data_IF_411990136052
#
_entry.id   IF_411990136052
#
_cell.length_a   1.000
_cell.length_b   1.000
_cell.length_c   1.000
_cell.angle_alpha   90.00
_cell.angle_beta   90.00
_cell.angle_gamma   90.00
#
_symmetry.space_group_name_H-M   'P 1'
#
loop_
_entity.id
_entity.type
_entity.pdbx_description
1 polymer ?
#
# COMPACT_ATOMS: atom_id res chain seq x y z
N UNK A 1 12.22 20.82 1.63
CA UNK A 1 11.13 19.70 1.57
C UNK A 1 10.35 20.39 2.24
N UNK A 2 8.66 20.15 1.65
CA UNK A 2 7.53 20.23 2.35
C UNK A 2 7.06 19.27 3.58
N UNK A 3 7.07 19.16 4.67
CA UNK A 3 6.56 18.39 5.91
C UNK A 3 5.37 17.88 5.26
N UNK A 4 5.15 16.86 5.42
CA UNK A 4 3.55 16.24 4.72
C UNK A 4 2.90 15.13 5.86
N UNK A 5 1.86 14.73 5.66
CA UNK A 5 1.47 13.77 6.40
C UNK A 5 1.71 12.57 7.29
N UNK A 6 2.68 12.37 6.70
CA UNK A 6 3.42 10.74 6.34
C UNK A 6 4.77 11.01 6.78
N UNK A 7 5.06 12.44 7.14
CA UNK A 7 6.44 12.58 8.21
C UNK A 7 5.76 12.57 9.69
N UNK A 8 4.64 13.29 10.17
CA UNK A 8 3.66 13.08 11.54
C UNK A 8 3.45 11.67 11.95
N UNK A 9 3.21 10.61 10.66
CA UNK A 9 3.00 9.10 10.86
C UNK A 9 4.73 8.65 11.48
N UNK A 10 5.26 8.96 10.79
CA UNK A 10 6.51 8.65 11.18
C UNK A 10 7.59 8.89 12.31
N UNK A 11 7.05 9.85 12.41
CA UNK A 11 7.12 10.83 14.00
C UNK A 11 6.69 10.10 15.06
N UNK A 12 5.22 9.36 14.94
CA UNK A 12 4.36 9.22 15.72
C UNK A 12 3.28 10.13 16.38
N UNK A 13 3.50 11.28 15.60
CA UNK A 13 1.90 12.28 16.10
C UNK A 13 0.71 12.28 15.54
N UNK A 14 0.60 11.21 14.43
CA UNK A 14 -0.41 10.42 14.22
C UNK A 14 -0.83 9.40 14.52
N UNK A 15 -1.87 8.88 14.65
CA UNK A 15 -1.87 7.34 14.75
C UNK A 15 -2.06 6.52 13.15
N UNK A 16 -1.68 5.58 13.07
CA UNK A 16 -1.22 4.54 11.97
C UNK A 16 -1.38 2.99 12.33
N UNK A 17 -2.13 2.69 11.41
CA UNK A 17 -1.66 1.24 11.91
C UNK A 17 -0.46 0.58 10.81
N UNK A 18 0.17 0.24 11.46
CA UNK A 18 1.76 0.30 11.24
C UNK A 18 1.40 -1.23 11.47
N UNK A 19 2.25 -2.15 9.98
CA UNK A 19 2.17 -3.95 9.51
C UNK A 19 3.37 -4.36 9.37
N UNK A 20 4.87 -3.08 9.25
CA UNK A 20 5.93 -3.32 8.97
C UNK A 20 6.83 -2.42 8.92
N UNK A 21 7.65 -2.33 9.98
CA UNK A 21 8.73 -1.42 9.48
C UNK A 21 10.51 -1.66 9.90
N UNK A 22 11.24 -1.19 9.37
CA UNK A 22 12.85 -1.23 9.10
C UNK A 22 13.40 0.00 10.16
N UNK A 23 14.54 0.05 9.53
CA UNK A 23 15.01 1.71 9.98
C UNK A 23 15.02 2.43 8.69
N UNK A 24 14.92 2.18 7.43
CA UNK A 24 14.53 3.54 6.40
C UNK A 24 12.93 3.58 5.86
N UNK A 25 12.74 2.53 6.32
CA UNK A 25 10.52 2.16 5.71
C UNK A 25 10.13 2.44 6.41
N UNK A 26 8.78 2.20 6.54
CA UNK A 26 7.39 2.20 7.21
C UNK A 26 6.58 1.31 6.57
N UNK A 27 5.16 0.45 6.49
CA UNK A 27 4.20 -0.05 5.67
C UNK A 27 3.41 0.14 6.92
N UNK A 28 2.18 0.98 6.35
CA UNK A 28 0.55 0.59 7.16
C UNK A 28 -0.19 0.95 5.92
N UNK A 29 -1.83 0.66 7.37
CA UNK A 29 -2.61 0.32 6.53
C UNK A 29 -3.24 1.82 5.76
N UNK A 30 -3.91 2.09 5.13
CA UNK A 30 -4.49 3.52 4.06
C UNK A 30 -5.42 3.74 5.18
N UNK A 31 -6.14 4.49 5.95
CA UNK A 31 -7.15 4.42 6.66
C UNK A 31 -8.62 4.51 5.05
N UNK A 32 -8.32 4.67 3.78
CA UNK A 32 -9.70 4.86 2.95
C UNK A 32 -8.84 3.59 2.79
N UNK A 33 -9.25 2.29 2.75
CA UNK A 33 -9.03 0.98 1.56
C UNK A 33 -10.15 0.81 0.89
N UNK A 34 -10.05 0.41 -0.37
CA UNK A 34 -10.99 -0.01 -1.64
C UNK A 34 -11.06 -1.29 -1.74
N UNK A 35 -10.12 -2.09 -0.61
CA UNK A 35 -10.18 -3.74 -0.17
C UNK A 35 -9.47 -4.08 0.73
N UNK A 36 -9.67 -4.93 1.58
CA UNK A 36 -9.10 -5.77 2.45
C UNK A 36 -7.30 -5.86 2.54
N UNK A 37 -6.45 -4.94 3.43
CA UNK A 37 -5.39 -5.19 3.30
C UNK A 37 -4.28 -3.84 2.45
N UNK A 38 -5.33 -3.30 2.20
CA UNK A 38 -4.53 -2.05 0.94
C UNK A 38 -3.43 -1.31 2.03
N UNK A 39 -2.68 -1.28 1.93
CA UNK A 39 -1.46 -0.87 2.26
C UNK A 39 -0.40 -0.04 1.44
N UNK A 40 0.23 0.85 2.59
CA UNK A 40 0.63 2.09 1.80
C UNK A 40 2.44 2.15 2.72
N UNK A 41 3.57 1.92 1.54
CA UNK A 41 5.15 1.69 2.26
C UNK A 41 5.89 2.85 1.62
N UNK A 42 6.01 3.52 2.72
CA UNK A 42 7.06 5.01 2.16
C UNK A 42 8.63 4.77 2.89
N UNK A 43 9.13 5.46 2.26
CA UNK A 43 10.40 5.78 3.21
C UNK A 43 10.79 6.86 4.08
N UNK A 44 10.90 6.66 5.40
CA UNK A 44 11.03 7.69 6.49
C UNK A 44 11.33 8.78 6.70
N UNK A 45 12.61 8.98 5.50
CA UNK A 45 12.95 10.26 5.49
C UNK A 45 12.25 10.73 3.55
N UNK A 46 11.62 12.03 3.74
CA UNK A 46 10.85 12.01 2.75
C UNK A 46 12.04 12.59 1.75
N UNK A 47 12.06 11.95 0.27
CA UNK A 47 12.85 11.81 -0.94
C UNK A 47 12.12 12.99 -1.89
N UNK A 48 11.19 13.79 -1.68
CA UNK A 48 10.42 14.06 -2.83
C UNK A 48 8.64 12.87 -3.03
N UNK A 49 8.86 13.35 -4.18
CA UNK A 49 7.07 12.70 -4.52
C UNK A 49 6.92 11.33 -5.49
N UNK A 50 7.94 11.36 -6.42
CA UNK A 50 8.17 10.88 -7.74
C UNK A 50 8.98 9.87 -7.64
N UNK A 51 8.75 8.53 -7.78
CA UNK A 51 9.93 7.11 -7.75
C UNK A 51 10.86 7.27 -8.70
N UNK A 52 10.52 8.09 -9.61
CA UNK A 52 11.81 7.96 -10.65
C UNK A 52 12.69 8.82 -10.46
N UNK A 53 12.55 9.88 -9.50
CA UNK A 53 13.60 10.36 -9.23
C UNK A 53 14.24 10.27 -8.20
N UNK A 54 14.24 9.00 -7.39
CA UNK A 54 15.16 9.01 -6.60
C UNK A 54 16.83 8.21 -7.11
N UNK A 55 17.85 8.26 -5.95
CA UNK A 55 18.88 7.54 -6.43
C UNK A 55 18.69 6.13 -6.49
N UNK A 56 19.42 5.43 -7.77
CA UNK A 56 19.29 3.77 -7.60
C UNK A 56 19.97 3.02 -6.33
N UNK A 57 20.29 3.90 -5.27
CA UNK A 57 20.12 2.75 -4.18
C UNK A 57 18.82 3.04 -3.47
N UNK A 58 18.11 4.25 -3.24
CA UNK A 58 16.96 4.59 -2.53
C UNK A 58 16.30 3.94 -3.41
N UNK A 59 16.08 3.52 -4.74
CA UNK A 59 15.11 2.59 -5.55
C UNK A 59 15.07 1.52 -5.55
N UNK A 60 16.33 0.82 -4.81
CA UNK A 60 16.35 -0.51 -5.03
C UNK A 60 16.15 -0.87 -3.69
N UNK A 61 16.47 -0.07 -2.69
CA UNK A 61 16.11 -0.35 -1.13
C UNK A 61 14.26 -0.48 -1.20
N UNK A 62 13.80 0.66 -1.22
CA UNK A 62 12.75 0.79 -1.56
C UNK A 62 11.82 -0.85 -2.12
N UNK A 63 12.51 -1.01 -3.36
CA UNK A 63 11.46 -2.23 -4.12
C UNK A 63 11.79 -3.00 -3.19
N UNK A 64 13.01 -3.63 -2.89
CA UNK A 64 12.80 -4.91 -1.71
C UNK A 64 12.34 -4.30 -0.79
N UNK A 65 11.84 -3.28 -0.04
CA UNK A 65 11.21 -3.12 0.94
C UNK A 65 9.61 -3.79 0.45
N UNK A 66 9.12 -3.19 0.04
CA UNK A 66 7.92 -3.53 -0.69
C UNK A 66 7.44 -4.92 -1.33
N UNK A 67 8.98 -5.52 -1.80
CA UNK A 67 8.43 -6.79 -2.16
C UNK A 67 8.51 -7.73 -0.80
N UNK A 68 9.02 -7.14 0.38
CA UNK A 68 8.95 -7.53 1.41
C UNK A 68 7.80 -7.78 2.27
N UNK A 69 6.57 -6.45 2.16
CA UNK A 69 5.72 -6.27 2.28
C UNK A 69 4.46 -6.70 1.94
N UNK A 70 4.80 -6.89 0.65
CA UNK A 70 4.14 -7.86 -0.43
C UNK A 70 3.60 -9.19 0.00
N UNK A 71 5.04 -9.89 0.17
CA UNK A 71 4.93 -10.98 0.46
C UNK A 71 4.49 -11.39 2.25
N UNK A 72 4.53 -10.37 2.99
CA UNK A 72 3.37 -10.45 4.22
C UNK A 72 1.85 -10.70 3.85
N UNK A 73 1.29 -9.61 2.72
CA UNK A 73 0.23 -9.45 2.68
C UNK A 73 -0.24 -10.38 1.77
N UNK A 74 0.60 -11.35 1.05
CA UNK A 74 0.37 -12.79 0.75
C UNK A 74 -0.03 -13.70 1.12
N UNK A 75 0.85 -13.48 2.53
CA UNK A 75 0.84 -14.83 3.29
C UNK A 75 -0.81 -14.18 4.71
N UNK A 76 -0.55 -13.14 4.51
CA UNK A 76 -1.97 -12.65 5.30
C UNK A 76 -3.42 -12.84 5.31
N UNK A 77 -3.16 -12.48 3.59
CA UNK A 77 -4.78 -12.93 3.33
C UNK A 77 -4.96 -13.96 2.17
N UNK A 78 -3.50 -15.04 2.44
CA UNK A 78 -4.18 -16.04 1.97
C UNK A 78 -4.42 -15.82 -0.26
N UNK A 79 -3.49 -14.82 -0.38
CA UNK A 79 -3.69 -14.22 -1.79
C UNK A 79 -2.10 -14.34 -2.66
N UNK A 80 -2.41 -15.08 -3.82
CA UNK A 80 -0.59 -15.12 -4.65
C UNK A 80 -0.13 -14.38 -5.32
N UNK A 81 -1.17 -13.24 -5.05
CA UNK A 81 -0.95 -12.05 -5.91
C UNK A 81 -1.48 -10.33 -5.48
N UNK A 82 -0.29 -9.65 -5.07
CA UNK A 82 -0.80 -8.13 -4.94
C UNK A 82 0.14 -7.18 -5.46
N UNK A 83 -0.56 -6.30 -5.78
CA UNK A 83 -0.51 -5.00 -7.32
C UNK A 83 0.25 -4.42 -6.28
N UNK A 84 1.33 -3.84 -6.78
CA UNK A 84 2.55 -2.66 -6.65
C UNK A 84 1.83 -1.66 -7.73
N UNK A 85 1.75 0.11 -6.80
CA UNK A 85 1.41 0.73 -8.12
C UNK A 85 2.17 2.29 -7.09
N UNK A 86 2.70 3.24 -7.88
CA UNK A 86 3.69 4.27 -7.51
C UNK A 86 3.44 5.85 -8.39
N UNK A 87 2.11 5.83 -7.94
CA UNK A 87 1.84 7.15 -8.77
C UNK A 87 2.21 8.94 -8.65
N UNK A 88 2.70 8.71 -7.61
CA UNK A 88 3.56 10.30 -7.05
C UNK A 88 2.61 11.77 -6.69
N UNK A 89 0.98 11.05 -6.82
CA UNK A 89 0.24 12.02 -6.03
C UNK A 89 -0.37 11.51 -4.67
N UNK A 90 -1.74 12.96 -4.16
CA UNK A 90 -1.70 13.30 -3.46
C UNK A 90 -1.21 13.67 -2.03
N UNK A 91 0.13 12.51 -1.63
CA UNK A 91 1.03 13.11 -0.62
C UNK A 91 2.58 13.25 -1.09
N UNK A 92 2.92 14.52 -1.20
CA UNK A 92 4.48 14.91 -1.24
C UNK A 92 5.12 14.14 -0.62
N UNK A 93 5.09 12.81 -0.61
CA UNK A 93 6.26 12.14 -0.44
C UNK A 93 6.47 10.56 -1.03
N UNK A 94 7.09 9.99 -1.48
CA UNK A 94 6.86 8.89 -2.42
C UNK A 94 6.34 7.61 -1.67
N UNK A 95 5.46 6.82 -2.26
CA UNK A 95 4.61 6.04 -1.60
C UNK A 95 4.84 4.87 -2.21
N UNK A 96 4.94 3.74 -2.11
CA UNK A 96 3.93 2.25 -2.90
C UNK A 96 2.50 2.22 -2.26
N UNK A 97 1.77 2.01 -2.98
CA UNK A 97 0.61 1.48 -2.80
C UNK A 97 0.53 0.14 -2.96
N UNK A 98 0.33 -0.53 -2.06
CA UNK A 98 0.07 -1.95 -2.00
C UNK A 98 -1.18 -3.02 -1.78
N UNK A 99 -1.87 -3.56 -3.01
CA UNK A 99 -3.12 -3.94 -3.06
C UNK A 99 -3.23 -5.44 -3.21
N UNK A 100 -3.59 -5.85 -2.03
CA UNK A 100 -3.72 -7.53 -2.20
C UNK A 100 -5.13 -7.77 -2.98
N UNK A 101 -4.83 -8.79 -4.10
CA UNK A 101 -6.16 -8.85 -5.07
C UNK A 101 -6.81 -10.47 -4.65
N UNK A 102 -7.93 -10.03 -4.72
CA UNK A 102 -9.06 -11.12 -3.96
C UNK A 102 -9.43 -11.73 -5.18
N UNK A 103 -10.73 -12.52 -5.08
CA UNK A 103 -10.98 -13.68 -5.82
C UNK A 103 -10.85 -13.72 -7.13
N UNK A 104 -11.24 -13.62 -8.19
CA UNK A 104 -10.81 -13.81 -9.49
C UNK A 104 -9.31 -13.17 -10.06
N UNK A 105 -9.21 -11.87 -9.64
CA UNK A 105 -7.75 -11.27 -9.37
C UNK A 105 -6.95 -12.00 -9.28
N UNK A 106 -7.12 -12.93 -8.17
CA UNK A 106 -6.29 -13.98 -6.98
C UNK A 106 -5.49 -15.07 -7.95
N UNK A 107 -6.57 -15.30 -8.46
CA UNK A 107 -6.29 -16.34 -10.20
C UNK A 107 -5.74 -16.45 -10.86
N UNK A 108 -5.65 -14.39 -11.43
CA UNK A 108 -4.59 -13.94 -12.37
C UNK A 108 -5.50 -14.11 -13.78
N UNK A 109 -7.32 -14.50 -13.11
CA UNK A 109 -8.21 -14.42 -14.08
C UNK A 109 -9.27 -12.90 -13.74
N UNK A 110 -8.10 -12.05 -15.11
CA UNK A 110 -8.68 -10.22 -15.00
C UNK A 110 -9.68 -10.67 -16.17
N UNK A 111 -10.51 -9.69 -16.60
CA UNK A 111 -10.72 -9.53 -18.02
C UNK A 111 -10.00 -7.75 -18.23
N UNK A 112 -9.24 -7.61 -19.04
CA UNK A 112 -8.44 -6.39 -19.67
C UNK A 112 -9.57 -6.02 -20.22
N UNK A 113 -10.78 -5.89 -20.44
CA UNK A 113 -12.27 -5.05 -20.73
C UNK A 113 -13.11 -5.49 -20.22
N UNK A 114 -13.60 -4.54 -19.92
CA UNK A 114 -15.21 -4.28 -19.01
C UNK A 114 -16.24 -5.25 -20.00
N UNK A 115 -16.97 -5.34 -19.04
CA UNK A 115 -18.16 -6.02 -20.00
C UNK A 115 -18.92 -4.48 -20.52
N UNK A 116 -18.77 -3.50 -19.52
CA UNK A 116 -19.53 -1.88 -20.31
C UNK A 116 -18.39 -1.73 -20.74
N UNK A 117 -18.65 -1.49 -21.97
CA UNK A 117 -18.03 -0.69 -23.37
C UNK A 117 -17.83 0.20 -23.01
N UNK A 118 -17.18 1.23 -21.81
CA UNK A 118 -17.80 2.62 -21.09
C UNK A 118 -16.34 3.12 -21.30
N UNK A 119 -15.67 4.59 -21.48
CA UNK A 119 -14.51 4.96 -20.82
C UNK A 119 -14.73 5.26 -19.74
N UNK A 120 -13.66 5.06 -18.79
CA UNK A 120 -13.45 5.57 -17.59
C UNK A 120 -12.43 6.40 -17.27
N UNK A 121 -12.48 7.27 -16.82
CA UNK A 121 -11.60 8.11 -16.57
C UNK A 121 -10.35 7.67 -15.21
N UNK A 122 -11.20 7.23 -14.44
CA UNK A 122 -10.92 6.24 -13.30
C UNK A 122 -11.38 4.57 -13.54
N UNK A 123 -10.56 3.52 -12.86
CA UNK A 123 -10.81 2.49 -12.91
C UNK A 123 -12.05 1.78 -12.19
N UNK A 124 -13.40 1.77 -12.41
CA UNK A 124 -14.21 1.58 -11.34
C UNK A 124 -14.50 0.35 -10.87
N UNK A 125 -14.39 -0.82 -9.87
CA UNK A 125 -14.60 -2.05 -9.82
C UNK A 125 -13.92 -3.14 -10.42
N UNK A 126 -12.12 -2.28 -10.68
CA UNK A 126 -10.96 -3.04 -11.00
C UNK A 126 -9.60 -2.84 -10.10
N UNK A 127 -8.78 -2.56 -10.40
CA UNK A 127 -7.77 -1.67 -9.93
C UNK A 127 -7.87 -0.54 -9.70
N UNK A 128 -8.68 -0.17 -8.82
CA UNK A 128 -8.32 1.48 -8.41
C UNK A 128 -7.55 2.16 -7.51
N UNK A 129 -6.96 3.02 -7.87
CA UNK A 129 -5.58 4.42 -6.99
C UNK A 129 -6.62 4.82 -6.28
N UNK A 130 -7.97 4.96 -6.11
CA UNK A 130 -8.69 5.66 -5.78
C UNK A 130 -9.14 5.25 -3.95
N UNK A 131 -9.25 6.21 -3.16
CA UNK A 131 -9.26 5.95 -1.77
C UNK A 131 -10.54 5.67 -1.68
N UNK A 132 -11.00 4.69 -0.99
CA UNK A 132 -12.41 4.40 -0.43
C UNK A 132 -13.21 5.24 0.57
N UNK A 133 -14.29 5.19 1.29
CA UNK A 133 -14.64 5.77 1.87
C UNK A 133 -13.72 5.63 3.48
N UNK A 134 -13.99 5.96 4.26
CA UNK A 134 -12.89 5.94 5.46
C UNK A 134 -13.82 4.74 6.12
N UNK A 135 -12.86 3.88 6.39
CA UNK A 135 -13.27 2.08 7.65
C UNK A 135 -12.95 2.93 8.90
N UNK A 136 -13.69 2.24 9.93
CA UNK A 136 -13.74 2.62 11.13
C UNK A 136 -13.02 1.91 11.84
N UNK A 137 -12.51 2.50 12.41
CA UNK A 137 -11.19 2.04 13.70
C UNK A 137 -10.68 0.87 14.28
N UNK A 138 -12.07 -0.10 14.12
CA UNK A 138 -12.11 -1.40 14.99
C UNK A 138 -11.91 -2.42 13.96
N UNK A 139 -12.42 -2.08 12.37
CA UNK A 139 -12.00 -2.92 11.57
C UNK A 139 -10.44 -2.84 11.12
N UNK A 140 -9.92 -1.87 11.22
CA UNK A 140 -8.54 -1.26 11.02
C UNK A 140 -7.60 -2.10 11.33
N UNK A 141 -8.04 -2.14 12.73
CA UNK A 141 -7.01 -2.21 14.12
C UNK A 141 -7.04 -4.07 13.99
N UNK A 142 -8.31 -4.62 13.63
CA UNK A 142 -8.42 -6.19 13.52
C UNK A 142 -7.86 -6.62 11.93
N UNK A 143 -7.40 -5.62 10.57
CA UNK A 143 -6.28 -5.63 9.67
C UNK A 143 -5.46 -6.08 10.05
N UNK A 144 -5.01 -4.65 10.62
CA UNK A 144 -3.65 -4.60 11.28
C UNK A 144 -3.27 -5.97 11.63
N UNK A 145 -4.30 -6.76 13.13
CA UNK A 145 -3.82 -7.70 13.90
C UNK A 145 -3.68 -9.02 12.76
N UNK A 146 -4.57 -9.19 11.40
CA UNK A 146 -4.41 -10.07 10.64
C UNK A 146 -2.90 -9.76 10.20
N UNK A 147 -2.48 -8.70 9.65
CA UNK A 147 -0.81 -8.70 8.83
C UNK A 147 -0.37 -9.26 10.06
N UNK A 148 0.31 -8.33 10.75
CA UNK A 148 1.24 -8.35 11.88
C UNK A 148 1.08 -9.87 12.19
N UNK A 149 0.37 -10.77 12.49
CA UNK A 149 0.19 -11.77 13.15
C UNK A 149 0.95 -13.15 11.69
N UNK A 150 0.92 -12.72 10.48
CA UNK A 150 1.89 -13.16 9.19
C UNK A 150 3.42 -12.58 9.74
N UNK A 151 3.54 -12.25 10.27
CA UNK A 151 4.97 -11.62 10.47
C UNK A 151 5.49 -13.31 10.76
N UNK A 152 7.09 -13.82 10.81
CA UNK A 152 7.64 -14.92 11.13
C UNK A 152 7.89 -14.35 12.63
N UNK A 153 7.61 -15.14 13.26
CA UNK A 153 8.44 -14.86 14.82
C UNK A 153 9.84 -14.76 14.90
N UNK A 154 10.71 -13.86 14.92
CA UNK A 154 12.32 -13.90 15.06
C UNK A 154 12.64 -14.62 16.60
#
# INVERSE_FOLDING_TARGET
MNHTIFDDIVAGKMKSWKVWEDEKFLAFLTPFPNTPGFTVVIPKQNPGDYVFSLDDELYSEMMLAVKKVAKLLEKAFNTPRVAMIFEGTGVAHVHAKLVPLHGDLAKGIGSPLSYEQAFYAEYPGWLTTADGPKMDDAQLDEIQARILAAQDKK
#
